data_IF_603335290319
#
_entry.id   IF_603335290319
#
_cell.length_a   1.000
_cell.length_b   1.000
_cell.length_c   1.000
_cell.angle_alpha   90.00
_cell.angle_beta   90.00
_cell.angle_gamma   90.00
#
_symmetry.space_group_name_H-M   'P 1'
#
loop_
_entity.id
_entity.type
_entity.pdbx_description
1 polymer ?
#
# COMPACT_ATOMS: atom_id res chain seq x y z
N UNK A 1 6.05 -5.16 -40.44
CA UNK A 1 7.54 -5.94 -39.53
C UNK A 1 6.80 -5.79 -38.02
N UNK A 2 6.34 -6.52 -37.51
CA UNK A 2 6.11 -6.14 -36.28
C UNK A 2 7.25 -6.59 -35.86
N UNK A 3 8.29 -5.77 -35.47
CA UNK A 3 9.87 -5.95 -34.27
C UNK A 3 9.37 -6.56 -33.04
N UNK A 4 10.06 -7.47 -32.90
CA UNK A 4 9.47 -8.85 -32.02
C UNK A 4 9.69 -7.66 -30.48
N UNK A 5 8.56 -7.47 -30.03
CA UNK A 5 8.25 -6.99 -28.35
C UNK A 5 9.02 -7.20 -27.32
N UNK A 6 9.70 -8.47 -27.58
CA UNK A 6 10.27 -9.72 -26.63
C UNK A 6 11.61 -10.11 -26.78
N UNK A 7 12.52 -9.90 -26.38
CA UNK A 7 13.72 -10.61 -26.14
C UNK A 7 13.94 -11.86 -25.68
N UNK A 8 14.80 -12.47 -26.51
CA UNK A 8 14.69 -14.14 -26.36
C UNK A 8 14.13 -15.29 -27.45
N UNK A 9 14.46 -15.91 -27.61
CA UNK A 9 13.74 -17.30 -28.30
C UNK A 9 12.30 -17.57 -27.37
N UNK A 10 11.28 -17.45 -28.31
CA UNK A 10 10.06 -17.71 -27.98
C UNK A 10 9.66 -18.83 -27.62
N UNK A 11 8.93 -18.67 -26.27
CA UNK A 11 8.71 -20.34 -25.32
C UNK A 11 7.86 -20.70 -25.07
N UNK A 12 6.96 -21.61 -26.04
CA UNK A 12 6.15 -22.45 -26.50
C UNK A 12 6.08 -22.85 -27.69
N UNK A 13 4.51 -23.22 -28.11
CA UNK A 13 4.71 -23.85 -29.22
C UNK A 13 4.21 -22.42 -30.64
N UNK A 14 4.18 -22.49 -31.75
CA UNK A 14 4.19 -21.33 -32.99
C UNK A 14 2.83 -21.41 -32.85
N UNK A 15 1.69 -21.97 -32.28
CA UNK A 15 0.24 -21.64 -32.30
C UNK A 15 -0.15 -20.86 -31.33
N UNK A 16 0.92 -20.95 -29.92
CA UNK A 16 0.52 -20.08 -28.96
C UNK A 16 1.26 -18.55 -28.81
N UNK A 17 2.00 -18.88 -29.82
CA UNK A 17 2.75 -17.34 -30.57
C UNK A 17 1.97 -16.73 -30.90
N UNK A 18 1.34 -17.13 -32.14
CA UNK A 18 0.31 -16.62 -33.17
C UNK A 18 -0.79 -15.86 -32.12
N UNK A 19 -1.15 -17.13 -31.17
CA UNK A 19 -2.47 -16.32 -30.38
C UNK A 19 -1.98 -15.01 -29.69
N UNK A 20 -0.64 -15.06 -28.70
CA UNK A 20 -0.10 -14.08 -28.50
C UNK A 20 -0.02 -12.52 -28.73
N UNK A 21 0.44 -12.96 -30.24
CA UNK A 21 0.86 -11.68 -31.05
C UNK A 21 -1.14 -11.34 -31.44
N UNK A 22 -1.90 -11.73 -31.89
CA UNK A 22 -3.52 -11.53 -32.14
C UNK A 22 -3.72 -11.08 -30.81
N UNK A 23 -3.56 -11.16 -29.79
CA UNK A 23 -3.94 -10.26 -28.36
C UNK A 23 -3.24 -9.76 -27.96
N UNK A 24 -1.46 -9.17 -28.39
CA UNK A 24 -0.89 -8.05 -28.00
C UNK A 24 -1.47 -7.41 -29.37
N UNK A 25 -1.86 -6.70 -30.52
CA UNK A 25 -2.33 -6.30 -31.77
C UNK A 25 -3.68 -5.78 -31.38
N UNK A 26 -4.34 -6.62 -30.02
CA UNK A 26 -5.88 -6.50 -30.26
C UNK A 26 -6.04 -5.18 -29.33
N UNK A 27 -5.00 -5.40 -28.35
CA UNK A 27 -4.12 -4.72 -27.12
C UNK A 27 -3.81 -3.42 -27.37
N UNK A 28 -3.09 -3.14 -28.53
CA UNK A 28 -2.38 -2.28 -28.99
C UNK A 28 -3.56 -1.30 -30.03
N UNK A 29 -4.22 -1.92 -30.89
CA UNK A 29 -5.53 -1.42 -31.58
C UNK A 29 -6.46 -0.11 -30.88
N UNK A 30 -7.00 -1.20 -29.43
CA UNK A 30 -8.04 -0.74 -28.26
C UNK A 30 -6.87 0.78 -27.75
N UNK A 31 -5.80 0.77 -26.99
CA UNK A 31 -4.88 1.14 -26.60
C UNK A 31 -4.33 2.80 -27.45
N UNK A 32 -4.10 2.35 -28.71
CA UNK A 32 -3.61 3.37 -29.93
C UNK A 32 -5.51 4.01 -29.99
N UNK A 33 -6.63 3.86 -30.04
CA UNK A 33 -7.91 4.17 -29.43
C UNK A 33 -8.28 4.96 -28.76
N UNK A 34 -7.96 5.33 -27.90
CA UNK A 34 -7.93 5.79 -26.25
C UNK A 34 -7.43 7.11 -26.68
N UNK A 35 -8.36 8.23 -26.53
CA UNK A 35 -7.90 9.61 -26.15
C UNK A 35 -8.07 9.90 -25.04
N UNK A 36 -7.61 10.64 -24.41
CA UNK A 36 -7.58 11.28 -22.64
C UNK A 36 -7.98 13.30 -23.10
N UNK A 37 -8.82 12.89 -22.76
CA UNK A 37 -9.32 14.23 -23.07
C UNK A 37 -9.67 15.23 -21.48
N UNK A 38 -8.90 16.42 -21.74
CA UNK A 38 -9.18 17.41 -19.97
C UNK A 38 -10.42 17.32 -20.51
N UNK A 39 -11.09 17.88 -18.68
CA UNK A 39 -13.11 18.55 -18.61
C UNK A 39 -12.77 19.61 -19.29
N UNK A 40 -13.90 19.44 -19.82
CA UNK A 40 -14.69 20.88 -20.41
C UNK A 40 -14.57 21.93 -19.00
N UNK A 41 -14.38 23.85 -19.22
CA UNK A 41 -14.15 24.46 -18.57
C UNK A 41 -14.99 24.41 -17.57
N UNK A 42 -16.35 23.72 -17.29
CA UNK A 42 -16.96 23.50 -16.23
C UNK A 42 -17.74 21.97 -15.56
N UNK A 43 -16.69 21.50 -16.35
CA UNK A 43 -16.61 20.14 -15.83
C UNK A 43 -15.77 19.81 -14.93
N UNK A 44 -16.19 19.48 -13.59
CA UNK A 44 -15.44 18.99 -12.67
C UNK A 44 -15.85 16.89 -12.22
N UNK A 45 -14.68 16.62 -12.83
CA UNK A 45 -14.61 15.33 -12.11
C UNK A 45 -14.78 14.83 -10.53
N UNK A 46 -16.12 13.73 -10.12
CA UNK A 46 -16.31 13.51 -9.10
C UNK A 46 -15.64 11.95 -9.03
N UNK A 47 -15.72 11.58 -7.53
CA UNK A 47 -15.26 10.14 -7.71
C UNK A 47 -16.27 9.37 -8.15
N UNK A 48 -17.51 9.20 -8.41
CA UNK A 48 -18.71 8.73 -8.60
C UNK A 48 -18.60 8.33 -10.18
N UNK A 49 -18.26 9.70 -11.11
CA UNK A 49 -17.65 9.48 -13.01
C UNK A 49 -16.17 8.51 -12.43
N UNK A 50 -15.84 7.86 -12.06
CA UNK A 50 -14.61 6.94 -12.12
C UNK A 50 -15.36 5.43 -12.34
N UNK A 51 -14.63 5.00 -13.99
CA UNK A 51 -14.91 3.73 -14.01
C UNK A 51 -14.68 2.43 -12.61
N UNK A 52 -15.51 1.71 -11.91
CA UNK A 52 -15.64 0.83 -11.43
C UNK A 52 -14.27 0.30 -10.71
N UNK A 53 -13.67 -0.54 -12.22
CA UNK A 53 -12.52 -0.83 -12.08
C UNK A 53 -11.53 0.36 -11.79
N UNK A 54 -11.39 1.11 -11.59
CA UNK A 54 -10.55 2.28 -10.98
C UNK A 54 -10.65 2.05 -8.98
N UNK A 55 -12.17 2.33 -9.39
CA UNK A 55 -12.61 2.87 -7.64
C UNK A 55 -12.39 1.66 -7.19
N UNK A 56 -12.07 -0.05 -7.64
CA UNK A 56 -11.59 -1.07 -7.03
C UNK A 56 -10.29 -0.97 -6.99
N UNK A 57 -9.24 -0.36 -8.00
CA UNK A 57 -7.73 -0.31 -7.22
C UNK A 57 -7.35 0.86 -6.55
N UNK A 58 -8.63 1.60 -6.22
CA UNK A 58 -8.13 2.58 -5.11
C UNK A 58 -8.74 1.78 -3.73
N UNK A 59 -9.85 1.21 -4.17
CA UNK A 59 -9.90 0.62 -2.56
C UNK A 59 -9.09 -0.22 -2.33
N UNK A 60 -8.49 -1.54 -2.91
CA UNK A 60 -7.01 -2.34 -2.94
C UNK A 60 -6.23 -1.66 -2.58
N UNK A 61 -5.60 -0.56 -2.40
CA UNK A 61 -4.63 0.33 -1.90
C UNK A 61 -5.06 0.71 -0.19
N UNK A 62 -6.38 0.19 0.12
CA UNK A 62 -6.49 1.08 1.69
C UNK A 62 -6.01 -0.54 2.54
N UNK A 63 -5.43 0.23 3.45
CA UNK A 63 -4.80 -1.14 4.23
C UNK A 63 -5.90 -1.05 5.52
N UNK A 64 -6.77 -0.54 6.39
CA UNK A 64 -7.40 -0.76 7.10
C UNK A 64 -9.12 -1.20 6.77
N UNK A 65 -9.59 -2.25 7.51
CA UNK A 65 -10.65 -2.22 7.21
C UNK A 65 -12.19 -1.52 7.50
N UNK A 66 -11.44 -0.47 8.37
CA UNK A 66 -12.32 0.97 8.86
C UNK A 66 -12.58 1.38 7.58
N UNK A 67 -11.50 1.90 6.95
CA UNK A 67 -11.57 2.36 5.84
C UNK A 67 -12.66 2.18 4.38
N UNK A 68 -11.89 0.97 4.68
CA UNK A 68 -13.16 -0.18 3.64
C UNK A 68 -14.76 0.22 3.71
N UNK A 69 -14.67 -0.10 5.69
CA UNK A 69 -16.37 0.17 5.41
C UNK A 69 -16.70 1.48 6.05
N UNK A 70 -15.81 2.36 5.66
CA UNK A 70 -16.05 3.63 5.65
C UNK A 70 -16.23 3.95 4.16
N UNK A 71 -15.47 3.24 3.56
CA UNK A 71 -15.58 3.26 1.77
C UNK A 71 -16.76 3.17 1.25
N UNK A 72 -17.57 1.66 1.71
CA UNK A 72 -18.67 1.38 1.36
C UNK A 72 -19.83 2.42 1.82
N UNK A 73 -19.76 3.03 2.46
CA UNK A 73 -20.77 4.30 3.28
C UNK A 73 -21.15 5.24 2.56
N UNK A 74 -19.69 5.51 1.42
CA UNK A 74 -20.09 6.77 0.60
C UNK A 74 -21.03 6.52 -0.58
N UNK A 75 -20.69 5.45 -1.21
CA UNK A 75 -21.83 5.15 -2.03
C UNK A 75 -21.76 4.04 -2.77
N UNK A 76 -22.87 3.39 -3.62
CA UNK A 76 -23.19 2.14 -3.97
C UNK A 76 -21.98 1.55 -5.06
N UNK A 77 -21.58 2.38 -5.99
CA UNK A 77 -20.41 1.92 -6.60
C UNK A 77 -19.27 0.59 -5.24
N UNK A 78 -18.92 2.11 -4.39
CA UNK A 78 -17.97 1.36 -3.67
C UNK A 78 -18.64 0.36 -2.27
N UNK A 79 -20.09 0.52 -2.22
CA UNK A 79 -20.22 -0.61 -1.26
C UNK A 79 -20.37 -2.21 -2.13
N UNK A 80 -20.85 -2.07 -3.28
CA UNK A 80 -20.66 -3.15 -4.15
C UNK A 80 -19.22 -3.83 -4.56
N UNK A 81 -18.38 -2.94 -4.33
CA UNK A 81 -16.48 -3.45 -4.73
C UNK A 81 -16.27 -4.02 -3.65
N UNK A 82 -16.15 -2.68 -2.49
CA UNK A 82 -15.95 -3.51 -0.82
C UNK A 82 -16.82 -5.20 -0.62
N UNK A 83 -17.77 -5.56 -1.23
CA UNK A 83 -18.75 -7.30 -0.88
C UNK A 83 -17.86 -8.08 -1.64
N UNK A 84 -16.47 -7.15 -2.44
CA UNK A 84 -16.00 -8.58 -3.35
C UNK A 84 -15.01 -9.46 -2.93
N UNK A 85 -14.94 -10.55 -2.82
CA UNK A 85 -14.19 -11.70 -1.74
C UNK A 85 -12.67 -11.33 -2.45
N UNK A 86 -12.49 -10.30 -3.34
CA UNK A 86 -10.86 -9.97 -3.78
C UNK A 86 -10.46 -8.78 -2.52
N UNK A 87 -11.60 -8.24 -2.66
CA UNK A 87 -11.09 -6.76 -1.68
C UNK A 87 -10.32 -7.34 0.19
N UNK A 88 -11.09 -8.32 0.42
CA UNK A 88 -11.08 -8.81 1.60
C UNK A 88 -9.94 -9.78 1.49
N UNK A 89 -9.69 -10.46 0.78
CA UNK A 89 -8.64 -11.16 -0.04
C UNK A 89 -6.89 -10.51 0.36
N UNK A 90 -7.10 -9.49 -0.89
CA UNK A 90 -6.21 -8.50 -0.73
C UNK A 90 -5.53 -8.24 0.27
N UNK A 91 -6.57 -7.94 1.60
CA UNK A 91 -6.43 -6.95 2.69
C UNK A 91 -6.03 -7.90 3.70
N UNK A 92 -6.39 -9.39 3.60
CA UNK A 92 -6.10 -10.15 4.51
C UNK A 92 -5.01 -10.39 4.23
N UNK A 93 -4.06 -11.09 2.64
CA UNK A 93 -2.69 -11.03 2.66
C UNK A 93 -1.79 -9.94 2.87
N UNK A 94 -2.22 -9.09 2.99
CA UNK A 94 -1.18 -7.87 3.31
C UNK A 94 -0.66 -7.51 5.01
N UNK A 95 -2.07 -8.30 5.37
CA UNK A 95 -1.45 -8.19 7.12
C UNK A 95 -0.85 -9.53 8.06
N UNK A 96 -1.57 -10.39 7.03
CA UNK A 96 -0.97 -11.76 7.43
C UNK A 96 -0.57 -12.73 6.83
N UNK A 97 0.78 -13.76 7.33
CA UNK A 97 1.40 -14.90 6.43
C UNK A 97 0.76 -15.75 6.45
N UNK A 98 0.99 -16.68 4.84
CA UNK A 98 0.50 -17.84 4.47
C UNK A 98 0.54 -18.61 5.64
N UNK A 99 1.15 -18.61 6.58
CA UNK A 99 1.16 -19.91 8.21
C UNK A 99 -0.37 -19.22 9.01
N UNK A 100 -0.32 -18.31 9.11
CA UNK A 100 -1.25 -17.80 9.86
C UNK A 100 -2.89 -18.34 9.09
N UNK A 101 -2.57 -17.87 8.04
CA UNK A 101 -4.42 -18.12 6.85
C UNK A 101 -4.30 -19.48 6.97
N UNK A 102 -3.44 -20.13 6.70
CA UNK A 102 -3.31 -21.72 6.52
C UNK A 102 -4.17 -21.64 7.90
N UNK A 103 -3.80 -21.85 9.21
CA UNK A 103 -3.87 -22.01 10.29
C UNK A 103 -5.50 -21.97 10.65
N UNK A 104 -6.01 -20.10 10.35
CA UNK A 104 -7.43 -20.20 10.49
C UNK A 104 -8.15 -20.82 9.22
N UNK A 105 -7.97 -21.57 7.91
CA UNK A 105 -8.40 -21.66 7.33
C UNK A 105 -8.95 -22.86 7.10
N UNK A 106 -7.85 -23.92 8.17
CA UNK A 106 -8.03 -25.13 8.22
C UNK A 106 -9.19 -25.42 10.10
N UNK A 107 -10.01 -24.20 10.78
CA UNK A 107 -11.13 -24.40 11.31
C UNK A 107 -12.04 -24.17 10.68
N UNK A 108 -12.20 -23.39 9.91
CA UNK A 108 -13.16 -22.90 8.59
C UNK A 108 -14.33 -24.46 7.66
N UNK A 109 -15.39 -24.44 8.97
CA UNK A 109 -16.35 -25.59 7.88
C UNK A 109 -16.86 -25.50 6.74
N UNK A 110 -16.24 -23.89 5.82
CA UNK A 110 -16.73 -23.61 4.46
C UNK A 110 -16.15 -23.93 3.13
N UNK A 111 -16.40 -25.05 1.98
CA UNK A 111 -15.39 -25.16 0.89
C UNK A 111 -16.02 -23.49 0.33
N UNK A 112 -16.80 -22.40 0.30
CA UNK A 112 -16.76 -20.99 0.55
C UNK A 112 -15.67 -20.20 1.01
N UNK A 113 -15.01 -19.83 0.76
CA UNK A 113 -13.73 -18.36 1.18
C UNK A 113 -14.97 -17.31 1.26
N UNK A 114 -15.76 -17.17 2.31
CA UNK A 114 -15.80 -15.54 3.04
C UNK A 114 -14.61 -14.82 3.50
N UNK A 115 -13.95 -14.19 2.68
CA UNK A 115 -13.04 -14.00 3.20
C UNK A 115 -12.84 -12.59 4.19
N UNK A 116 -14.12 -11.57 4.19
CA UNK A 116 -14.43 -10.48 5.48
C UNK A 116 -14.24 -11.80 6.34
N UNK A 117 -15.31 -12.33 6.83
CA UNK A 117 -15.36 -13.56 7.86
C UNK A 117 -13.47 -13.96 8.24
N UNK A 118 -12.89 -14.94 6.97
CA UNK A 118 -11.76 -14.53 7.37
C UNK A 118 -10.73 -13.62 8.13
N UNK A 119 -10.61 -12.60 7.48
CA UNK A 119 -10.08 -11.49 8.07
C UNK A 119 -10.41 -11.04 9.69
N UNK A 120 -11.53 -11.27 10.06
CA UNK A 120 -11.67 -10.64 11.23
C UNK A 120 -11.71 -11.90 12.03
N UNK A 121 -10.91 -12.74 11.97
CA UNK A 121 -11.07 -14.23 12.80
C UNK A 121 -9.66 -14.19 12.77
N UNK A 122 -8.69 -14.14 12.03
CA UNK A 122 -7.18 -13.31 11.63
C UNK A 122 -6.78 -12.24 12.55
N UNK A 123 -7.45 -11.24 12.58
CA UNK A 123 -7.67 -9.88 12.86
C UNK A 123 -7.21 -10.63 15.39
N UNK A 124 -8.59 -11.45 14.76
CA UNK A 124 -8.55 -11.41 16.11
C UNK A 124 -7.93 -11.87 16.69
N UNK A 125 -7.21 -13.35 16.06
CA UNK A 125 -6.42 -14.11 16.38
C UNK A 125 -4.69 -13.90 16.47
N UNK A 126 -4.13 -12.75 15.72
CA UNK A 126 -2.78 -12.45 15.89
C UNK A 126 -2.50 -10.79 15.68
N UNK A 127 -3.89 -10.18 15.87
CA UNK A 127 -3.90 -8.16 15.47
C UNK A 127 -3.78 -8.28 14.38
N UNK A 128 -3.50 -6.63 13.96
CA UNK A 128 -2.97 -6.52 12.71
C UNK A 128 -1.39 -6.31 12.35
N UNK A 129 -1.31 -6.06 10.95
CA UNK A 129 0.38 -5.55 11.15
C UNK A 129 0.05 -3.91 10.91
N UNK A 130 1.15 -3.37 11.63
CA UNK A 130 0.98 -2.27 12.09
C UNK A 130 2.49 -1.61 10.95
N UNK A 131 1.81 -0.78 10.00
CA UNK A 131 2.97 0.07 8.91
C UNK A 131 2.55 1.56 9.29
N UNK A 132 4.09 2.01 9.88
CA UNK A 132 4.43 3.80 10.10
C UNK A 132 4.75 4.09 8.78
N UNK A 133 4.33 5.42 8.21
CA UNK A 133 5.03 5.42 6.98
C UNK A 133 6.24 6.66 7.61
N UNK A 134 6.11 7.01 8.65
CA UNK A 134 7.76 7.33 9.29
C UNK A 134 7.56 6.83 10.64
N UNK A 135 9.26 6.43 11.41
CA UNK A 135 9.23 6.61 12.35
C UNK A 135 10.08 8.10 13.18
N UNK A 136 9.48 8.66 14.34
CA UNK A 136 10.11 9.86 14.62
C UNK A 136 11.51 9.57 15.17
N UNK A 137 12.47 10.43 15.16
CA UNK A 137 13.65 10.54 16.14
C UNK A 137 13.77 10.73 17.03
N UNK A 138 14.40 10.31 18.04
CA UNK A 138 14.95 11.21 19.09
C UNK A 138 16.36 11.63 18.90
N UNK A 139 16.48 12.52 19.30
CA UNK A 139 18.02 13.16 19.34
C UNK A 139 18.55 13.17 20.51
N UNK A 140 19.83 12.30 20.70
CA UNK A 140 20.33 11.28 22.02
C UNK A 140 21.36 13.03 22.49
N UNK A 141 21.10 14.15 22.08
CA UNK A 141 21.80 14.91 22.59
C UNK A 141 20.97 16.49 23.16
N UNK A 142 19.98 16.53 22.08
CA UNK A 142 18.92 17.84 22.63
C UNK A 142 17.96 17.52 22.91
N UNK A 143 17.58 15.97 23.01
CA UNK A 143 16.71 15.23 23.54
C UNK A 143 15.21 15.46 22.70
N UNK A 144 15.57 16.29 21.45
CA UNK A 144 14.54 16.68 20.23
C UNK A 144 13.74 15.52 19.62
N UNK A 145 12.66 15.36 19.60
CA UNK A 145 11.68 14.19 18.67
C UNK A 145 11.61 15.19 17.01
N UNK A 146 11.74 14.48 16.62
CA UNK A 146 11.71 14.69 14.90
C UNK A 146 11.71 13.91 13.93
N UNK A 147 11.04 14.68 12.53
CA UNK A 147 10.65 13.56 11.25
C UNK A 147 12.04 13.74 10.32
N UNK A 148 12.24 12.89 10.30
CA UNK A 148 13.77 12.21 9.31
C UNK A 148 13.87 13.37 8.20
N UNK A 149 12.48 12.99 7.42
CA UNK A 149 12.15 13.41 6.38
C UNK A 149 12.44 15.41 6.18
N UNK A 150 11.75 15.57 7.32
CA UNK A 150 11.86 17.27 7.93
C UNK A 150 13.01 17.61 7.88
N UNK A 151 14.00 16.70 8.65
CA UNK A 151 15.24 17.55 9.15
C UNK A 151 14.87 17.59 10.64
N UNK A 152 16.46 17.93 11.49
CA UNK A 152 16.34 17.68 13.08
C UNK A 152 16.53 19.09 13.27
N UNK A 153 16.01 19.75 14.18
CA UNK A 153 15.74 21.22 14.43
C UNK A 153 16.93 21.21 15.33
N UNK A 154 18.15 21.20 15.58
CA UNK A 154 19.23 20.79 16.63
C UNK A 154 19.37 22.38 16.55
N UNK A 155 19.69 23.25 17.73
CA UNK A 155 20.59 24.70 17.44
C UNK A 155 22.27 24.00 17.57
N UNK A 156 22.65 22.73 17.89
CA UNK A 156 23.35 22.21 17.75
C UNK A 156 24.35 22.08 16.60
N UNK A 157 23.66 21.88 15.38
CA UNK A 157 24.05 22.27 14.09
C UNK A 157 24.44 23.48 13.98
N UNK A 158 24.30 24.57 14.42
CA UNK A 158 24.45 26.10 14.62
C UNK A 158 26.18 26.29 15.27
N UNK A 159 26.13 25.59 16.59
CA UNK A 159 27.27 25.55 17.11
C UNK A 159 28.40 25.02 16.94
N UNK A 160 29.95 25.77 16.05
CA UNK A 160 31.09 25.40 15.78
C UNK A 160 31.53 24.74 16.83
N UNK A 161 31.83 25.13 17.98
CA UNK A 161 32.42 24.02 19.14
C UNK A 161 31.87 22.68 19.28
N UNK A 162 30.75 22.39 18.83
CA UNK A 162 29.41 21.47 18.91
C UNK A 162 29.97 20.52 17.90
N UNK A 163 29.66 20.80 16.55
CA UNK A 163 30.48 20.27 15.35
C UNK A 163 32.02 19.36 15.70
N UNK A 164 32.52 20.34 16.20
CA UNK A 164 33.88 19.76 16.33
C UNK A 164 33.98 18.25 17.13
N UNK A 165 33.17 18.55 18.50
CA UNK A 165 32.66 17.38 18.90
C UNK A 165 31.87 16.23 18.81
N UNK A 166 31.04 16.21 17.78
CA UNK A 166 30.36 15.63 16.75
C UNK A 166 31.00 14.65 15.13
N UNK A 167 32.17 15.44 15.19
CA UNK A 167 33.18 14.69 13.87
C UNK A 167 33.87 13.20 14.46
N UNK A 168 34.01 13.04 15.80
CA UNK A 168 34.54 11.61 16.03
C UNK A 168 33.82 10.92 16.75
N UNK A 169 32.45 11.21 16.73
CA UNK A 169 30.57 10.26 16.62
C UNK A 169 29.85 9.97 15.88
N UNK A 170 29.73 8.37 15.47
CA UNK A 170 28.71 8.25 14.85
C UNK A 170 27.97 8.23 14.37
N UNK A 171 27.47 9.65 13.44
CA UNK A 171 26.63 10.21 13.32
C UNK A 171 25.18 9.12 13.35
N UNK A 172 25.62 7.73 12.94
CA UNK A 172 23.82 7.23 13.13
C UNK A 172 23.99 6.46 14.48
N UNK A 173 24.57 7.12 15.53
CA UNK A 173 23.75 6.68 16.42
C UNK A 173 23.60 8.04 17.36
N UNK A 174 23.44 9.00 16.92
CA UNK A 174 23.06 10.07 17.89
C UNK A 174 21.46 10.24 17.48
N UNK A 175 20.53 9.78 16.98
CA UNK A 175 19.56 9.64 16.41
C UNK A 175 18.78 8.21 16.71
N UNK A 176 17.98 8.19 17.14
CA UNK A 176 17.34 6.61 17.56
C UNK A 176 15.70 6.35 17.32
N UNK A 177 15.38 5.63 16.35
CA UNK A 177 13.83 5.74 16.29
C UNK A 177 13.19 5.50 17.04
N UNK A 178 12.19 6.16 17.32
CA UNK A 178 11.26 5.92 18.39
C UNK A 178 9.74 5.69 17.57
N UNK A 179 9.44 4.11 18.46
CA UNK A 179 8.64 3.31 17.67
C UNK A 179 6.98 3.91 18.35
N UNK A 180 5.74 4.05 17.94
CA UNK A 180 4.94 4.71 17.87
C UNK A 180 4.66 4.63 19.55
N UNK A 181 4.73 3.10 20.16
CA UNK A 181 4.40 3.02 21.40
C UNK A 181 5.51 3.43 22.41
N UNK A 182 6.40 3.35 21.98
CA UNK A 182 6.98 4.25 22.51
C UNK A 182 7.20 5.40 23.24
N UNK A 183 6.93 6.28 22.05
CA UNK A 183 5.97 7.35 22.32
C UNK A 183 5.08 8.14 22.95
N UNK A 184 3.87 7.11 23.17
CA UNK A 184 3.16 7.19 23.78
C UNK A 184 3.42 6.95 25.16
N UNK A 185 4.36 6.17 25.87
CA UNK A 185 5.30 5.50 27.20
C UNK A 185 5.74 6.95 27.61
N UNK A 186 6.04 8.06 26.56
CA UNK A 186 7.06 9.13 27.16
C UNK A 186 5.39 10.55 27.56
N UNK A 187 4.62 10.01 26.90
CA UNK A 187 3.35 11.41 26.83
C UNK A 187 2.58 11.22 27.69
N UNK A 188 2.18 9.24 27.97
CA UNK A 188 1.39 8.96 28.83
C UNK A 188 1.45 9.64 30.44
N UNK A 189 1.06 10.15 31.14
CA UNK A 189 1.01 10.87 32.71
C UNK A 189 -0.21 9.67 33.07
#
# INVERSE_FOLDING_TARGET
MIDCACWGKPLGSTQLWENHLVTINRILSIANRIQIREPGVDQYPKMEHLPEEVVREVLLRLTDHKDLENSSKAYSVMARVVDEQRIWRELTQFHFTPQQMTFVLNTMPSPVQDWQAVYHKLRKAFGLREEYAEMIQLCRNCRCLFWKSIGHPCIAEKDPAFQEKLEDVDKSSLHVPIPPQAFLRFFSL
#
